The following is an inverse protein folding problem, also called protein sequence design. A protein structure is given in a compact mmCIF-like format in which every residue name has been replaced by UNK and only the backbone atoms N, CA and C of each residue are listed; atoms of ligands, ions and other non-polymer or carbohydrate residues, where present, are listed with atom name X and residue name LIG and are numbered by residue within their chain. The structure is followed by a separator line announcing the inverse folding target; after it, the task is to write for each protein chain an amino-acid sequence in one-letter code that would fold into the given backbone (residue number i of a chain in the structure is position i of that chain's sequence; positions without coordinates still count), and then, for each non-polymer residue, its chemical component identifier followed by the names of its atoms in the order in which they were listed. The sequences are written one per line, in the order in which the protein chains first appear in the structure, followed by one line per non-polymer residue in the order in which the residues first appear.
data_IF_894847673518
#
_entry.id   IF_894847673518
#
_cell.length_a   1.000
_cell.length_b   1.000
_cell.length_c   1.000
_cell.angle_alpha   90.00
_cell.angle_beta   90.00
_cell.angle_gamma   90.00
#
_symmetry.space_group_name_H-M   'P 1'
#
loop_
_entity.id
_entity.type
_entity.pdbx_description
1 polymer ?
#
# COMPACT_ATOMS: atom_id res chain seq x y z
N UNK A 1 -18.75 41.50 -21.16
CA UNK A 1 -17.59 40.75 -21.39
C UNK A 1 -18.33 39.58 -22.99
N UNK A 2 -18.50 39.63 -23.96
CA UNK A 2 -19.22 38.63 -24.66
C UNK A 2 -18.43 37.75 -25.29
N UNK A 3 -18.42 36.24 -25.11
CA UNK A 3 -17.87 35.54 -25.97
C UNK A 3 -18.61 35.45 -26.89
N UNK A 4 -18.09 35.32 -28.06
CA UNK A 4 -18.72 35.16 -29.60
C UNK A 4 -17.51 34.52 -30.30
N UNK A 5 -18.24 33.32 -31.08
CA UNK A 5 -17.17 33.06 -32.30
C UNK A 5 -17.38 33.75 -33.36
N UNK A 6 -15.98 34.39 -33.94
CA UNK A 6 -15.80 34.98 -35.08
C UNK A 6 -15.46 34.23 -35.99
N UNK A 7 -15.14 32.87 -35.78
CA UNK A 7 -14.54 31.73 -37.22
C UNK A 7 -15.09 30.53 -36.52
N UNK A 8 -14.61 29.82 -37.62
CA UNK A 8 -14.85 28.03 -36.85
C UNK A 8 -13.52 27.77 -36.00
N UNK A 9 -12.42 28.60 -35.82
CA UNK A 9 -11.31 28.64 -35.33
C UNK A 9 -10.69 29.83 -33.79
N UNK A 10 -11.61 30.76 -33.87
CA UNK A 10 -11.24 31.60 -33.21
C UNK A 10 -12.74 32.27 -32.48
N UNK A 11 -12.38 32.19 -30.97
CA UNK A 11 -13.56 32.62 -30.12
C UNK A 11 -12.52 34.10 -29.73
N UNK A 12 -13.43 34.95 -29.87
CA UNK A 12 -13.10 36.66 -29.58
C UNK A 12 -13.73 37.24 -28.40
N UNK A 13 -13.10 37.67 -27.35
CA UNK A 13 -13.24 38.51 -26.70
C UNK A 13 -13.72 40.34 -27.23
N UNK A 14 -14.64 40.30 -27.14
CA UNK A 14 -15.05 41.98 -27.55
C UNK A 14 -14.84 42.64 -26.46
N UNK A 15 -13.91 43.29 -26.30
CA UNK A 15 -14.22 44.84 -25.65
C UNK A 15 -15.25 45.67 -25.82
N UNK A 16 -15.88 46.06 -24.54
CA UNK A 16 -16.95 47.10 -24.50
C UNK A 16 -17.12 48.11 -25.44
N UNK A 17 -16.22 48.54 -25.66
CA UNK A 17 -16.51 49.60 -27.09
C UNK A 17 -16.63 49.27 -28.51
N UNK A 18 -17.20 48.15 -28.57
CA UNK A 18 -16.93 48.04 -29.97
C UNK A 18 -18.46 47.30 -30.28
N UNK A 19 -19.38 46.99 -29.16
CA UNK A 19 -20.86 46.25 -29.19
C UNK A 19 -22.19 47.06 -29.02
N UNK A 20 -21.47 48.37 -28.63
CA UNK A 20 -22.61 49.19 -27.73
C UNK A 20 -23.74 50.14 -28.67
N UNK A 21 -24.60 49.16 -28.75
CA UNK A 21 -25.75 50.12 -29.82
C UNK A 21 -26.78 50.97 -28.81
N UNK A 22 -26.76 52.16 -28.88
CA UNK A 22 -27.25 52.88 -27.89
C UNK A 22 -29.10 52.75 -27.80
N UNK A 23 -29.31 51.87 -28.96
CA UNK A 23 -30.75 51.58 -28.92
C UNK A 23 -31.54 50.47 -27.95
N UNK A 24 -30.38 49.34 -27.49
CA UNK A 24 -30.93 48.23 -26.65
C UNK A 24 -30.39 47.75 -25.73
N UNK A 25 -30.54 48.70 -24.76
CA UNK A 25 -29.88 49.00 -23.46
C UNK A 25 -29.80 47.48 -22.54
N UNK A 26 -29.15 46.36 -22.97
CA UNK A 26 -29.10 45.65 -22.79
C UNK A 26 -27.57 44.64 -22.38
N UNK A 27 -27.12 44.77 -21.64
CA UNK A 27 -25.93 44.02 -21.64
C UNK A 27 -26.26 42.69 -20.83
N UNK A 28 -25.93 41.59 -21.69
CA UNK A 28 -26.14 40.43 -21.11
C UNK A 28 -24.80 40.08 -20.09
N UNK A 29 -25.18 40.42 -18.59
CA UNK A 29 -24.22 39.55 -17.55
C UNK A 29 -24.63 38.07 -17.82
N UNK A 30 -23.29 37.55 -17.91
CA UNK A 30 -23.64 35.84 -17.23
C UNK A 30 -21.99 35.55 -16.41
N UNK A 31 -22.50 34.93 -15.43
CA UNK A 31 -21.24 34.27 -14.62
C UNK A 31 -21.39 32.87 -15.82
N UNK A 32 -19.78 32.91 -15.50
CA UNK A 32 -18.73 31.54 -15.78
C UNK A 32 -18.72 30.71 -14.82
N UNK A 33 -18.76 29.38 -14.80
CA UNK A 33 -18.82 28.58 -14.21
C UNK A 33 -17.38 28.66 -13.37
N UNK A 34 -16.86 28.39 -12.20
CA UNK A 34 -15.49 28.54 -11.72
C UNK A 34 -14.49 27.29 -12.44
N UNK A 35 -15.46 26.01 -13.01
CA UNK A 35 -14.25 25.41 -13.60
C UNK A 35 -14.75 25.33 -14.95
N UNK A 36 -14.80 26.51 -15.51
CA UNK A 36 -14.13 26.92 -16.91
C UNK A 36 -12.84 26.84 -17.49
N UNK A 37 -12.57 25.76 -18.40
CA UNK A 37 -10.98 26.48 -18.74
C UNK A 37 -11.63 26.14 -20.19
N UNK A 38 -9.91 26.45 -20.87
CA UNK A 38 -9.69 26.28 -22.12
C UNK A 38 -9.44 24.69 -22.63
N UNK A 39 -9.92 23.96 -23.39
CA UNK A 39 -9.53 22.74 -24.04
C UNK A 39 -7.99 22.92 -25.20
N UNK A 40 -7.70 21.88 -25.16
CA UNK A 40 -6.56 21.67 -25.98
C UNK A 40 -6.89 22.31 -27.81
N UNK A 41 -8.08 22.63 -27.65
CA UNK A 41 -8.86 23.03 -29.22
C UNK A 41 -9.05 24.16 -28.83
N UNK A 42 -8.82 24.71 -27.93
CA UNK A 42 -9.03 26.54 -27.99
C UNK A 42 -10.29 26.75 -27.65
N UNK A 43 -11.04 25.61 -27.08
CA UNK A 43 -12.98 25.84 -26.84
C UNK A 43 -13.19 26.13 -25.05
N UNK A 44 -13.67 27.00 -24.64
CA UNK A 44 -14.10 27.32 -23.40
C UNK A 44 -15.00 25.96 -22.95
N UNK A 45 -14.78 24.81 -22.36
CA UNK A 45 -15.24 23.68 -21.99
C UNK A 45 -15.63 23.76 -20.01
N UNK A 46 -16.38 22.78 -19.77
CA UNK A 46 -16.08 22.80 -18.06
C UNK A 46 -15.42 21.37 -17.75
N UNK A 47 -14.80 20.97 -16.77
CA UNK A 47 -14.50 19.87 -16.19
C UNK A 47 -15.08 18.89 -16.06
N UNK A 48 -14.91 17.48 -16.47
CA UNK A 48 -15.51 16.54 -16.26
C UNK A 48 -14.77 16.29 -15.18
N UNK A 49 -15.14 15.90 -13.84
CA UNK A 49 -14.12 15.17 -12.96
C UNK A 49 -13.77 13.68 -12.99
N UNK A 50 -12.92 13.14 -12.44
CA UNK A 50 -12.67 11.65 -12.79
C UNK A 50 -13.61 10.97 -11.95
N UNK A 51 -13.98 9.59 -12.52
CA UNK A 51 -14.66 8.99 -11.95
C UNK A 51 -14.13 7.61 -11.72
N UNK A 52 -14.56 6.75 -10.40
CA UNK A 52 -13.83 5.57 -10.06
C UNK A 52 -15.05 4.26 -9.97
N UNK A 53 -14.78 3.38 -10.84
CA UNK A 53 -15.64 2.15 -10.65
C UNK A 53 -15.13 1.08 -10.06
N UNK A 54 -15.26 0.29 -9.17
CA UNK A 54 -14.73 -0.71 -8.17
C UNK A 54 -15.54 -2.26 -8.27
N UNK A 55 -14.68 -3.12 -8.52
CA UNK A 55 -15.01 -4.14 -8.41
C UNK A 55 -16.30 -4.80 -6.75
N UNK A 56 -15.72 -4.09 -5.97
CA UNK A 56 -16.37 -3.68 -4.53
C UNK A 56 -17.84 -2.63 -4.73
N UNK A 57 -17.97 -2.07 -5.64
CA UNK A 57 -19.50 -1.56 -5.58
C UNK A 57 -19.07 0.05 -5.45
N UNK A 58 -20.11 0.33 -4.69
CA UNK A 58 -20.13 1.73 -4.58
C UNK A 58 -19.26 2.33 -3.41
N UNK A 59 -18.67 3.60 -3.15
CA UNK A 59 -17.98 4.40 -2.25
C UNK A 59 -18.66 3.74 -0.85
N UNK A 60 -17.52 3.90 0.16
CA UNK A 60 -18.11 3.01 1.37
C UNK A 60 -18.06 1.57 1.37
N UNK A 61 -17.81 0.89 0.36
CA UNK A 61 -17.99 -0.86 0.80
C UNK A 61 -17.36 -1.57 1.51
N UNK A 62 -17.70 -2.30 1.93
CA UNK A 62 -17.25 -3.07 3.14
C UNK A 62 -16.32 -4.22 2.34
N UNK A 63 -15.19 -4.44 2.79
CA UNK A 63 -14.17 -5.38 1.73
C UNK A 63 -14.45 -6.91 2.87
N UNK A 64 -14.72 -6.61 4.52
CA UNK A 64 -14.55 -7.30 5.15
C UNK A 64 -13.35 -8.41 6.16
N UNK A 65 -12.71 -9.00 6.16
CA UNK A 65 -12.18 -9.50 6.71
C UNK A 65 -10.69 -10.26 6.25
N UNK A 66 -9.42 -9.68 6.19
CA UNK A 66 -8.46 -10.12 5.29
C UNK A 66 -7.16 -10.85 6.42
N UNK A 67 -6.67 -11.62 5.99
CA UNK A 67 -5.82 -12.40 6.50
C UNK A 67 -4.24 -12.21 5.75
N UNK A 68 -4.38 -11.73 4.65
CA UNK A 68 -3.60 -12.15 3.61
C UNK A 68 -3.70 -11.19 2.34
N UNK A 69 -2.88 -10.71 1.43
CA UNK A 69 -2.89 -9.84 0.40
C UNK A 69 -4.36 -10.24 -0.08
N UNK A 70 -4.88 -9.51 -0.47
CA UNK A 70 -5.96 -9.72 -1.84
C UNK A 70 -5.93 -8.79 -2.80
N UNK A 71 -6.92 -9.03 -3.85
CA UNK A 71 -6.70 -8.37 -5.13
C UNK A 71 -8.24 -7.47 -4.93
N UNK A 72 -7.86 -6.19 -5.37
CA UNK A 72 -9.31 -5.07 -5.56
C UNK A 72 -9.03 -4.75 -6.83
N UNK A 73 -9.73 -4.85 -7.97
CA UNK A 73 -9.77 -3.79 -9.10
C UNK A 73 -10.73 -2.73 -9.08
N UNK A 74 -10.55 -2.03 -10.07
CA UNK A 74 -10.44 -0.49 -10.30
C UNK A 74 -10.42 -0.33 -11.89
N UNK A 75 -11.09 0.36 -12.22
CA UNK A 75 -10.93 1.08 -13.21
C UNK A 75 -11.56 2.55 -13.54
N UNK A 76 -10.53 3.25 -13.69
CA UNK A 76 -10.58 4.96 -13.40
C UNK A 76 -11.22 5.91 -15.09
N UNK A 77 -11.89 6.66 -14.97
CA UNK A 77 -12.11 7.49 -16.25
C UNK A 77 -12.57 8.87 -16.07
N UNK A 78 -11.97 9.71 -17.42
CA UNK A 78 -11.76 11.00 -17.16
C UNK A 78 -13.17 11.25 -18.50
N UNK A 79 -13.82 11.89 -18.53
CA UNK A 79 -14.77 12.13 -19.31
C UNK A 79 -13.97 13.65 -20.92
N UNK A 80 -12.71 14.06 -20.34
CA UNK A 80 -12.15 15.11 -21.14
C UNK A 80 -11.26 14.32 -21.92
N UNK A 81 -10.85 13.04 -21.26
CA UNK A 81 -9.34 12.47 -21.47
C UNK A 81 -8.16 12.76 -21.31
N UNK A 82 -8.52 13.66 -19.66
CA UNK A 82 -6.95 13.96 -18.94
C UNK A 82 -6.52 13.26 -18.95
N UNK A 83 -4.82 13.41 -18.47
CA UNK A 83 -4.48 12.09 -17.51
C UNK A 83 -4.43 12.17 -15.98
N UNK A 84 -4.66 11.19 -14.99
CA UNK A 84 -4.97 11.31 -14.29
C UNK A 84 -3.58 10.70 -13.17
N UNK A 85 -3.27 11.40 -12.02
CA UNK A 85 -2.22 10.84 -10.68
C UNK A 85 -3.35 10.10 -9.99
N UNK A 86 -3.00 8.91 -9.32
CA UNK A 86 -4.22 8.09 -8.43
C UNK A 86 -3.02 8.05 -7.03
N UNK A 87 -3.63 8.11 -6.28
CA UNK A 87 -3.32 7.63 -4.94
C UNK A 87 -4.08 7.14 -4.20
N UNK A 88 -3.33 5.88 -3.59
CA UNK A 88 -3.59 4.68 -2.97
C UNK A 88 -3.04 4.56 -1.46
N UNK A 89 -4.33 5.09 -0.67
CA UNK A 89 -4.09 5.78 1.05
C UNK A 89 -4.89 4.63 1.72
N UNK A 90 -4.13 4.18 3.01
CA UNK A 90 -4.93 2.87 4.15
C UNK A 90 -4.48 4.12 5.56
N UNK A 91 -5.84 4.57 6.07
CA UNK A 91 -6.31 5.37 7.05
C UNK A 91 -5.39 6.41 7.02
N UNK A 92 -5.51 7.35 5.61
CA UNK A 92 -5.24 8.63 5.25
C UNK A 92 -3.25 8.46 5.10
N UNK A 93 -2.40 7.44 5.25
CA UNK A 93 -1.49 7.13 4.73
C UNK A 93 -1.17 6.35 3.44
N UNK A 94 -0.32 7.73 2.91
CA UNK A 94 -0.03 7.01 1.75
C UNK A 94 0.60 5.56 0.65
N UNK A 95 0.37 4.68 0.24
CA UNK A 95 1.01 3.73 0.24
C UNK A 95 1.58 3.66 -1.16
N UNK A 96 0.72 4.14 -2.41
CA UNK A 96 1.25 3.79 -3.51
C UNK A 96 0.86 4.97 -4.66
N UNK A 97 1.52 5.37 -5.46
CA UNK A 97 1.47 6.45 -6.66
C UNK A 97 1.51 6.20 -7.87
N UNK A 98 0.73 7.00 -8.54
CA UNK A 98 0.50 6.31 -10.21
C UNK A 98 0.20 7.64 -10.37
N UNK A 99 1.29 7.92 -11.91
CA UNK A 99 1.15 9.20 -12.27
C UNK A 99 0.72 8.80 -13.81
N UNK A 100 0.14 10.05 -14.43
CA UNK A 100 -0.26 9.91 -16.25
C UNK A 100 -1.22 8.63 -16.38
N UNK A 101 -1.76 8.17 -15.40
CA UNK A 101 -2.86 7.16 -15.99
C UNK A 101 -3.97 7.73 -16.67
N UNK A 102 -4.01 6.84 -17.98
CA UNK A 102 -4.83 7.17 -19.41
C UNK A 102 -6.15 6.78 -18.54
N UNK A 103 -7.61 7.38 -19.12
CA UNK A 103 -9.06 7.11 -18.85
C UNK A 103 -9.27 5.70 -19.40
N UNK A 104 -10.36 5.23 -19.07
CA UNK A 104 -11.04 3.52 -19.15
C UNK A 104 -9.36 2.36 -18.88
N UNK A 105 -8.50 2.84 -17.81
CA UNK A 105 -7.65 2.23 -17.44
C UNK A 105 -8.35 1.26 -16.31
N UNK A 106 -7.87 -0.37 -16.51
CA UNK A 106 -8.35 -0.76 -15.21
C UNK A 106 -7.10 -1.75 -14.47
N UNK A 107 -7.30 -1.11 -13.01
CA UNK A 107 -5.94 -1.29 -12.28
C UNK A 107 -5.86 -2.15 -10.79
N UNK A 108 -5.32 -2.55 -10.21
CA UNK A 108 -5.28 -3.33 -9.11
C UNK A 108 -5.07 -2.51 -8.02
N UNK A 109 -5.27 -2.42 -6.90
CA UNK A 109 -5.19 -1.68 -5.73
C UNK A 109 -3.16 -2.68 -4.85
N UNK A 110 -3.31 -1.65 -5.60
CA UNK A 110 -1.47 -1.93 -4.93
C UNK A 110 -1.41 -2.19 -3.80
N UNK A 111 -1.05 -1.29 -2.79
CA UNK A 111 -1.03 -1.98 -1.23
C UNK A 111 -2.14 -2.86 -0.80
N UNK A 112 -3.07 -2.93 -1.59
CA UNK A 112 -3.83 -4.26 -0.75
C UNK A 112 -3.32 -5.70 -1.43
N UNK A 113 -2.64 -6.07 -2.64
CA UNK A 113 -2.35 -7.06 -3.58
C UNK A 113 -0.66 -7.43 -3.48
N UNK A 114 0.23 -6.29 -3.14
CA UNK A 114 1.52 -6.46 -2.85
C UNK A 114 1.96 -6.50 -1.46
N UNK A 115 2.48 -8.09 -1.35
CA UNK A 115 2.87 -8.54 0.12
C UNK A 115 3.64 -7.17 0.84
N UNK A 116 4.77 -6.65 0.40
CA UNK A 116 5.27 -5.61 1.01
C UNK A 116 4.86 -4.69 1.70
N UNK A 117 3.65 -3.93 0.79
CA UNK A 117 2.47 -2.89 0.47
C UNK A 117 1.67 -3.55 2.08
N UNK A 118 1.12 -4.35 1.78
CA UNK A 118 -0.20 -4.68 2.47
C UNK A 118 1.34 -5.51 4.40
N UNK A 119 2.05 -5.62 4.05
CA UNK A 119 2.50 -6.20 5.54
C UNK A 119 2.96 -4.73 6.44
N UNK A 120 2.78 -3.88 6.03
CA UNK A 120 3.33 -2.69 6.48
C UNK A 120 1.52 -1.77 7.02
N UNK A 121 0.87 -2.47 6.49
CA UNK A 121 -0.59 -2.33 7.31
C UNK A 121 -1.12 -2.52 8.56
N UNK A 122 -1.54 -1.85 9.67
CA UNK A 122 -1.80 -2.89 11.11
C UNK A 122 -2.86 -3.54 10.77
N UNK A 123 -3.10 -4.27 11.91
CA UNK A 123 -4.19 -5.36 12.08
C UNK A 123 -5.11 -4.48 12.81
N UNK A 124 -6.14 -5.05 12.52
CA UNK A 124 -7.37 -4.44 13.12
C UNK A 124 -8.18 -3.48 12.06
N UNK A 125 -9.14 -2.64 12.35
CA UNK A 125 -10.18 -1.90 10.91
C UNK A 125 -8.97 -1.09 10.23
N UNK A 126 -9.43 -0.84 9.28
CA UNK A 126 -8.83 -0.11 7.84
C UNK A 126 -9.62 0.61 7.16
N UNK A 127 -8.98 2.13 6.92
CA UNK A 127 -9.74 2.21 5.38
C UNK A 127 -9.24 2.87 4.50
N UNK A 128 -9.23 2.13 3.23
CA UNK A 128 -8.77 2.15 2.12
C UNK A 128 -9.41 3.59 1.42
N UNK A 129 -8.50 4.46 0.52
CA UNK A 129 -9.16 5.54 -0.20
C UNK A 129 -8.04 5.57 -1.90
N UNK A 130 -9.01 5.65 -2.72
CA UNK A 130 -8.48 5.81 -3.57
C UNK A 130 -8.42 6.99 -3.94
N UNK A 131 -7.74 7.68 -4.02
CA UNK A 131 -7.96 9.32 -4.78
C UNK A 131 -7.44 9.38 -6.13
N UNK A 132 -8.28 9.97 -7.33
CA UNK A 132 -7.91 9.97 -8.79
C UNK A 132 -8.10 11.71 -8.64
N UNK A 133 -6.88 12.38 -9.29
CA UNK A 133 -6.71 13.41 -9.31
C UNK A 133 -6.51 13.87 -11.34
N UNK A 134 -7.27 14.88 -12.03
CA UNK A 134 -7.27 15.24 -13.52
C UNK A 134 -5.86 16.30 -13.55
N UNK A 135 -5.50 16.68 -12.27
CA UNK A 135 -5.06 18.34 -12.25
C UNK A 135 -5.60 19.25 -12.29
N UNK A 136 -7.19 19.65 -12.05
CA UNK A 136 -8.15 20.24 -12.12
C UNK A 136 -8.85 20.09 -10.84
N UNK A 137 -9.97 18.91 -10.68
CA UNK A 137 -10.53 18.17 -9.51
C UNK A 137 -10.04 16.79 -8.97
N UNK A 138 -10.39 16.53 -7.82
CA UNK A 138 -10.31 15.08 -7.60
C UNK A 138 -10.85 14.56 -6.89
N UNK A 139 -11.26 13.10 -7.26
CA UNK A 139 -12.42 12.21 -6.75
C UNK A 139 -11.68 11.29 -5.83
N UNK A 140 -12.59 10.66 -5.05
CA UNK A 140 -12.36 9.82 -3.96
C UNK A 140 -13.51 8.83 -3.82
N UNK A 141 -12.87 7.13 -3.58
CA UNK A 141 -13.17 6.39 -3.74
C UNK A 141 -12.64 5.60 -2.15
N UNK A 142 -13.80 4.89 -1.63
CA UNK A 142 -13.32 4.63 -0.15
C UNK A 142 -14.10 2.85 0.19
N UNK A 143 -12.78 2.21 0.70
CA UNK A 143 -13.57 1.08 1.68
C UNK A 143 -12.85 0.73 2.81
N UNK A 144 -14.03 0.18 3.73
CA UNK A 144 -13.49 -0.65 4.79
C UNK A 144 -12.93 -2.23 4.75
N UNK A 145 -11.49 -2.55 5.32
CA UNK A 145 -11.42 -3.51 5.76
C UNK A 145 -10.82 -4.22 7.17
N UNK A 146 -11.35 -5.42 7.27
CA UNK A 146 -10.10 -5.94 8.51
C UNK A 146 -9.21 -6.47 8.18
N UNK A 147 -8.06 -6.03 8.63
CA UNK A 147 -6.63 -7.04 8.71
C UNK A 147 -6.66 -7.60 10.02
N UNK A 148 -6.32 -8.65 9.83
CA UNK A 148 -6.32 -10.21 10.78
C UNK A 148 -5.70 -10.99 10.66
N UNK A 149 -4.39 -10.78 10.41
CA UNK A 149 -2.68 -11.39 10.69
C UNK A 149 -2.62 -12.06 11.43
N UNK A 150 -2.74 -13.36 11.76
CA UNK A 150 -2.45 -14.03 13.41
C UNK A 150 -1.35 -14.73 13.19
N UNK A 151 -0.48 -14.71 11.90
CA UNK A 151 0.78 -15.57 12.37
C UNK A 151 1.90 -14.84 11.26
N UNK A 152 3.00 -14.59 11.65
CA UNK A 152 4.46 -13.69 11.64
C UNK A 152 5.47 -14.65 11.99
N UNK A 153 6.22 -14.78 10.28
CA UNK A 153 7.44 -15.25 10.60
C UNK A 153 9.07 -14.54 9.77
N UNK A 154 9.57 -14.26 10.83
CA UNK A 154 10.87 -13.41 10.72
C UNK A 154 12.08 -14.24 10.38
N UNK A 155 12.57 -13.81 9.42
CA UNK A 155 14.29 -14.50 9.28
C UNK A 155 15.23 -13.13 8.68
N UNK A 156 16.67 -13.44 8.88
CA UNK A 156 17.62 -12.81 8.43
C UNK A 156 17.13 -12.11 6.87
N UNK A 157 17.50 -11.39 6.20
CA UNK A 157 17.18 -11.11 4.89
C UNK A 157 18.77 -11.55 4.00
N UNK A 158 19.67 -11.70 4.70
CA UNK A 158 20.75 -12.14 4.26
C UNK A 158 21.72 -13.01 5.64
N UNK A 159 21.75 -14.19 5.07
CA UNK A 159 22.78 -14.88 6.13
C UNK A 159 23.57 -14.48 6.57
N UNK A 160 23.97 -14.71 7.33
CA UNK A 160 25.58 -14.57 8.31
C UNK A 160 26.21 -15.68 7.74
N UNK A 161 27.41 -15.36 7.28
CA UNK A 161 28.20 -15.84 7.21
C UNK A 161 29.58 -16.56 8.26
N UNK A 162 29.95 -17.41 8.40
CA UNK A 162 31.67 -17.47 9.71
C UNK A 162 32.25 -18.36 8.36
N UNK A 163 33.62 -18.44 8.90
CA UNK A 163 34.63 -18.82 8.29
C UNK A 163 34.75 -20.55 8.70
N UNK A 164 34.46 -20.39 10.07
CA UNK A 164 34.77 -21.92 10.96
C UNK A 164 33.28 -22.21 11.03
N UNK A 165 33.07 -23.58 11.46
CA UNK A 165 31.66 -24.39 11.56
C UNK A 165 30.97 -23.51 12.64
N UNK A 166 29.61 -23.49 12.56
CA UNK A 166 28.94 -22.82 13.19
C UNK A 166 28.32 -24.34 14.07
N UNK A 167 28.28 -24.63 15.41
CA UNK A 167 28.18 -25.35 16.08
C UNK A 167 26.91 -25.21 17.33
N UNK A 168 26.70 -23.75 17.71
CA UNK A 168 25.95 -23.19 18.29
C UNK A 168 25.34 -21.86 17.76
N UNK A 169 24.27 -21.98 18.58
CA UNK A 169 23.17 -20.30 18.41
C UNK A 169 23.21 -19.82 19.20
N UNK A 170 22.74 -18.91 19.97
CA UNK A 170 21.92 -18.27 20.69
C UNK A 170 21.14 -17.18 20.16
N UNK A 171 19.62 -16.78 20.56
CA UNK A 171 18.99 -15.85 20.36
C UNK A 171 18.05 -15.58 21.64
N UNK A 172 18.40 -13.56 21.72
CA UNK A 172 17.42 -13.16 22.20
C UNK A 172 16.32 -12.57 21.90
N UNK A 173 14.67 -12.82 22.42
CA UNK A 173 13.71 -11.72 21.75
C UNK A 173 13.06 -11.53 22.80
N UNK A 174 13.54 -9.49 22.19
CA UNK A 174 12.37 -9.16 23.34
C UNK A 174 11.19 -8.42 22.32
N UNK A 175 10.03 -8.49 23.78
CA UNK A 175 8.89 -7.87 23.29
C UNK A 175 7.81 -8.37 24.21
N UNK A 176 6.25 -8.16 23.80
CA UNK A 176 5.60 -8.84 24.46
C UNK A 176 5.07 -10.34 24.48
N UNK A 177 4.76 -10.72 24.72
CA UNK A 177 4.39 -12.68 24.76
C UNK A 177 3.30 -13.51 25.52
N UNK A 178 1.97 -12.81 25.18
CA UNK A 178 1.01 -13.81 26.17
C UNK A 178 1.33 -15.16 26.14
N UNK A 179 0.31 -15.42 27.07
CA UNK A 179 0.90 -17.07 27.74
C UNK A 179 -0.03 -18.08 25.75
N UNK A 180 -0.86 -17.07 25.37
CA UNK A 180 -2.04 -18.05 24.44
C UNK A 180 -0.81 -17.85 22.79
N UNK A 181 0.13 -17.02 23.46
CA UNK A 181 0.55 -17.16 21.86
C UNK A 181 1.47 -18.35 21.41
N UNK A 182 1.68 -18.62 20.31
CA UNK A 182 2.34 -19.80 19.82
C UNK A 182 3.81 -19.37 19.92
N UNK A 183 5.22 -19.47 20.08
CA UNK A 183 6.59 -19.16 19.58
C UNK A 183 7.26 -20.34 19.25
N UNK A 184 7.61 -20.71 17.46
CA UNK A 184 8.50 -21.74 17.50
C UNK A 184 9.94 -20.95 16.33
N UNK A 185 10.98 -21.63 16.61
CA UNK A 185 11.92 -21.06 15.92
C UNK A 185 12.72 -22.53 15.68
N UNK A 186 13.11 -22.13 13.97
CA UNK A 186 13.73 -22.97 13.27
C UNK A 186 15.43 -22.21 13.00
N UNK A 187 16.51 -23.21 13.12
CA UNK A 187 17.74 -22.38 12.62
C UNK A 187 18.42 -23.01 11.66
N UNK A 188 18.88 -22.52 10.69
CA UNK A 188 20.17 -23.22 10.26
C UNK A 188 21.48 -22.78 10.23
N UNK A 189 22.39 -23.68 10.09
CA UNK A 189 23.93 -23.69 9.92
C UNK A 189 24.83 -23.06 8.48
N UNK A 190 23.55 -23.90 7.58
CA UNK A 190 24.36 -23.78 6.25
C UNK A 190 23.67 -23.00 5.40
N UNK A 191 22.46 -22.25 6.03
CA UNK A 191 21.87 -21.59 5.20
C UNK A 191 22.29 -20.99 3.68
N UNK A 192 23.52 -21.19 2.98
CA UNK A 192 24.21 -20.56 2.10
C UNK A 192 23.90 -21.59 0.56
N UNK A 193 23.47 -22.84 1.51
CA UNK A 193 23.18 -24.73 0.61
C UNK A 193 22.04 -24.65 -0.15
N UNK A 194 21.90 -24.94 -1.46
CA UNK A 194 20.44 -25.18 -2.46
C UNK A 194 19.57 -25.67 -1.69
N UNK A 195 19.63 -26.28 -0.47
CA UNK A 195 19.31 -27.46 0.48
C UNK A 195 19.02 -27.19 2.22
N UNK A 196 18.86 -25.94 2.71
CA UNK A 196 19.62 -26.15 3.78
C UNK A 196 18.41 -27.00 4.84
N UNK A 197 19.55 -27.11 5.58
CA UNK A 197 19.21 -28.24 6.82
C UNK A 197 18.78 -27.35 8.13
N UNK A 198 17.16 -27.55 7.92
CA UNK A 198 16.60 -26.46 8.86
C UNK A 198 16.17 -27.54 10.22
N UNK A 199 16.68 -26.86 11.71
CA UNK A 199 16.53 -27.58 12.96
C UNK A 199 15.59 -27.13 13.79
N UNK A 200 14.51 -27.20 14.47
CA UNK A 200 13.84 -26.57 15.33
C UNK A 200 14.29 -27.02 16.82
N UNK A 201 14.12 -25.65 17.00
CA UNK A 201 14.57 -25.40 18.62
C UNK A 201 13.47 -25.91 19.54
N UNK A 202 14.09 -26.40 20.48
CA UNK A 202 12.92 -27.10 21.90
C UNK A 202 13.64 -25.99 23.26
N UNK A 203 15.15 -25.70 23.36
CA UNK A 203 15.44 -24.64 24.38
C UNK A 203 14.93 -23.72 23.73
N UNK A 204 14.18 -23.41 24.50
CA UNK A 204 13.36 -21.77 24.46
C UNK A 204 12.30 -21.50 26.00
N UNK A 205 13.40 -20.62 26.47
CA UNK A 205 12.71 -20.32 27.56
C UNK A 205 12.19 -18.68 27.87
N UNK A 206 10.64 -18.85 27.48
CA UNK A 206 9.81 -17.76 27.71
C UNK A 206 9.19 -16.94 28.71
N UNK A 207 9.41 -16.02 29.15
CA UNK A 207 9.08 -15.01 29.99
C UNK A 207 7.70 -13.91 29.18
N UNK A 208 7.49 -12.76 30.09
CA UNK A 208 6.37 -12.03 29.56
C UNK A 208 6.66 -11.00 28.26
N UNK A 209 8.20 -10.62 28.67
CA UNK A 209 9.31 -9.66 28.09
C UNK A 209 10.00 -9.89 27.05
N UNK A 210 10.39 -11.02 27.66
CA UNK A 210 11.51 -11.95 26.59
C UNK A 210 11.84 -13.34 26.36
N UNK A 211 12.07 -14.12 25.37
CA UNK A 211 12.29 -15.03 24.71
C UNK A 211 14.22 -15.85 24.89
N UNK A 212 14.36 -16.36 25.29
CA UNK A 212 16.11 -16.72 25.31
C UNK A 212 15.70 -18.19 24.27
N UNK A 213 16.66 -18.40 23.61
CA UNK A 213 16.61 -19.22 22.64
C UNK A 213 18.15 -19.93 22.21
N UNK A 214 17.89 -21.23 22.83
CA UNK A 214 19.62 -21.87 22.60
C UNK A 214 19.50 -22.70 21.69
N UNK A 215 20.56 -23.45 20.51
CA UNK A 215 20.41 -24.56 19.95
C UNK A 215 21.91 -25.11 19.36
N UNK A 216 22.36 -25.41 19.88
CA UNK A 216 23.36 -26.91 19.30
C UNK A 216 23.22 -27.47 18.18
N UNK A 217 23.68 -27.14 17.19
CA UNK A 217 23.51 -27.97 15.37
C UNK A 217 23.83 -29.01 15.68
N UNK A 218 23.12 -30.27 15.47
CA UNK A 218 23.27 -31.12 14.90
C UNK A 218 23.80 -31.16 13.36
N UNK A 219 23.74 -30.72 12.40
CA UNK A 219 24.52 -30.42 11.43
C UNK A 219 26.11 -29.93 11.45
N UNK A 220 26.53 -30.87 10.47
CA UNK A 220 27.67 -30.49 10.17
C UNK A 220 28.92 -30.30 8.68
N UNK A 221 27.88 -29.96 8.08
CA UNK A 221 28.49 -29.98 6.96
C UNK A 221 27.81 -28.55 5.93
N UNK A 222 28.28 -28.33 5.32
CA UNK A 222 27.94 -26.31 4.51
C UNK A 222 28.64 -26.60 2.92
N UNK A 223 28.17 -27.26 1.85
CA UNK A 223 28.69 -27.39 0.75
C UNK A 223 29.00 -26.00 -0.03
N UNK A 224 28.50 -24.62 0.57
CA UNK A 224 28.55 -23.74 0.19
C UNK A 224 29.28 -22.38 1.32
N UNK A 225 29.72 -23.36 2.28
CA UNK A 225 30.55 -22.81 3.73
C UNK A 225 29.30 -22.45 4.81
N UNK A 226 29.38 -22.46 5.65
CA UNK A 226 28.84 -22.47 7.24
C UNK A 226 28.00 -20.89 6.98
N UNK A 227 26.93 -20.47 6.96
CA UNK A 227 26.05 -19.62 7.03
C UNK A 227 24.74 -19.74 7.67
N UNK A 228 24.50 -18.49 9.14
CA UNK A 228 23.38 -18.67 9.60
C UNK A 228 22.38 -18.13 9.18
N UNK A 229 21.10 -18.27 9.31
CA UNK A 229 19.83 -17.63 9.38
C UNK A 229 18.90 -18.44 10.44
N UNK A 230 18.19 -18.06 10.80
CA UNK A 230 16.74 -18.16 11.97
C UNK A 230 15.00 -18.13 11.10
N UNK A 231 14.64 -18.55 11.55
CA UNK A 231 13.13 -18.64 11.55
C UNK A 231 12.19 -18.12 12.72
N UNK A 232 11.91 -17.16 13.12
CA UNK A 232 10.68 -17.12 14.32
C UNK A 232 9.40 -16.91 13.90
N UNK A 233 8.94 -17.79 14.19
CA UNK A 233 7.50 -17.97 13.87
C UNK A 233 6.55 -17.93 14.95
N UNK A 234 5.90 -16.44 15.03
CA UNK A 234 4.69 -15.85 15.69
C UNK A 234 3.24 -16.36 15.63
N UNK A 235 2.36 -16.86 16.26
CA UNK A 235 1.21 -17.40 16.49
C UNK A 235 0.39 -16.74 17.20
N UNK A 236 -0.51 -15.65 16.57
CA UNK A 236 -1.53 -15.22 17.97
C UNK A 236 -2.39 -16.12 18.15
N UNK A 237 -2.85 -15.94 20.07
CA UNK A 237 -3.75 -16.84 20.41
C UNK A 237 -4.82 -16.83 20.50
N UNK A 238 -5.90 -17.63 20.57
CA UNK A 238 -7.20 -17.59 20.53
C UNK A 238 -7.85 -16.14 21.23
N UNK A 239 -7.29 -15.76 22.33
CA UNK A 239 -8.11 -14.89 23.29
C UNK A 239 -7.74 -13.37 21.87
N UNK A 240 -6.84 -13.74 20.66
CA UNK A 240 -6.85 -12.47 20.22
C UNK A 240 -6.12 -10.99 20.58
N UNK A 241 -5.45 -11.71 21.81
CA UNK A 241 -4.38 -10.47 22.41
C UNK A 241 -3.10 -10.95 21.69
N UNK A 242 -2.54 -9.35 20.62
CA UNK A 242 -1.44 -9.84 19.81
C UNK A 242 -0.14 -9.65 20.79
N UNK A 243 1.15 -10.58 20.77
CA UNK A 243 2.18 -10.17 21.18
C UNK A 243 3.00 -9.06 20.48
N UNK A 244 4.25 -8.70 20.89
CA UNK A 244 4.85 -7.48 20.10
C UNK A 244 6.26 -8.39 19.87
N UNK A 245 6.68 -7.95 18.93
CA UNK A 245 8.72 -8.26 18.60
C UNK A 245 9.15 -6.97 18.60
N UNK A 246 10.01 -6.46 19.20
CA UNK A 246 10.50 -5.31 19.53
C UNK A 246 12.39 -5.70 18.86
N UNK A 247 12.75 -6.61 19.10
CA UNK A 247 14.47 -6.91 18.92
C UNK A 247 14.30 -8.33 18.73
N UNK A 248 15.31 -8.54 18.22
CA UNK A 248 15.75 -10.26 17.96
C UNK A 248 17.84 -9.56 18.14
N UNK A 249 18.33 -10.19 19.08
CA UNK A 249 19.67 -10.11 18.94
C UNK A 249 20.77 -11.72 19.23
N UNK A 250 21.60 -12.15 18.99
CA UNK A 250 21.95 -13.10 19.20
C UNK A 250 23.56 -13.35 19.03
N UNK A 251 24.14 -14.69 19.70
CA UNK A 251 25.26 -14.88 19.11
C UNK A 251 25.33 -16.27 18.23
N UNK A 252 26.19 -16.71 17.30
CA UNK A 252 27.15 -17.88 17.01
C UNK A 252 28.37 -18.23 16.92
N UNK A 253 28.61 -19.37 17.22
CA UNK A 253 29.90 -20.22 17.65
C UNK A 253 30.41 -21.31 16.98
#
# INVERSE_FOLDING_TARGET
MYLSRTSDSDWGVFSTGSAYNASYGYLPCFTLPETLYIDKDGFPTVNQPPEITSDAGESGAALGKKNEPFTLSYTVTDGDGDPMRIVEKVNGVEMAVRENVASGTELTVQCLSEKALFQQILNGENTLTLEVDDGKTTTEWTATFTKNVTRAVLSLAQPLTADDTITVAALTLEGSFPADMSLTVEMTNNARDDAPVWETVTDIQRGESRAFVHHAFTNKTAARGFAFNYKVTITRGESGTGGTLTMIGGVIG
#
